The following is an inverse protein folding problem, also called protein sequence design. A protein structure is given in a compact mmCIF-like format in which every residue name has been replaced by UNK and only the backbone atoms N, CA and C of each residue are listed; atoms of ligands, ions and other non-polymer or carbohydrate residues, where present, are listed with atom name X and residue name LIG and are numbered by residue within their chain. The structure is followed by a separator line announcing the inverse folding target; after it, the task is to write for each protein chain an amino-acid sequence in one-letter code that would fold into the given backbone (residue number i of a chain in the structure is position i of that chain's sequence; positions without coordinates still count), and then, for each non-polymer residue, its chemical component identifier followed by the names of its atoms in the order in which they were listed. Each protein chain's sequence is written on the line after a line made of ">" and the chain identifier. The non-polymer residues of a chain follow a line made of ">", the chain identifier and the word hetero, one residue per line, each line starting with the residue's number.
data_IF_579131818941
#
_entry.id   IF_579131818941
#
_cell.length_a   1.000
_cell.length_b   1.000
_cell.length_c   1.000
_cell.angle_alpha   90.00
_cell.angle_beta   90.00
_cell.angle_gamma   90.00
#
_symmetry.space_group_name_H-M   'P 1'
#
loop_
_entity.id
_entity.type
_entity.pdbx_description
1 polymer ?
#
# COMPACT_ATOMS: atom_id res chain seq x y z
N UNK A 1 -13.72 2.28 19.89
CA UNK A 1 -13.71 1.16 19.39
C UNK A 1 -12.93 1.18 18.44
N UNK A 2 -11.76 0.52 17.91
CA UNK A 2 -10.45 0.63 17.06
C UNK A 2 -11.19 -0.39 16.05
N UNK A 3 -11.23 -0.14 14.60
CA UNK A 3 -11.29 -0.86 13.24
C UNK A 3 -9.60 -0.83 12.52
N UNK A 4 -9.31 -2.09 12.21
CA UNK A 4 -8.36 -2.18 11.18
C UNK A 4 -9.10 -3.12 10.43
N UNK A 5 -9.35 -1.84 8.76
CA UNK A 5 -10.73 -2.27 7.86
C UNK A 5 -9.22 -3.23 6.91
N UNK A 6 -9.14 -4.80 6.37
CA UNK A 6 -8.55 -4.80 5.63
C UNK A 6 -9.07 -5.61 4.53
N UNK A 7 -9.12 -4.65 3.84
CA UNK A 7 -9.37 -4.77 2.16
C UNK A 7 -8.57 -6.44 1.30
N UNK A 8 -8.94 -6.94 0.99
CA UNK A 8 -8.30 -7.99 -0.04
C UNK A 8 -8.94 -9.22 -0.62
N UNK A 9 -8.97 -9.09 -2.09
CA UNK A 9 -9.59 -10.61 -2.47
C UNK A 9 -9.33 -11.81 -2.13
N UNK A 10 -9.12 -12.06 -1.11
CA UNK A 10 -9.56 -13.57 -0.33
C UNK A 10 -9.69 -13.44 0.96
N UNK A 11 -10.95 -13.79 1.58
CA UNK A 11 -10.98 -13.53 3.09
C UNK A 11 -10.99 -14.67 3.71
N UNK A 12 -10.18 -15.11 4.27
CA UNK A 12 -9.50 -16.45 4.88
C UNK A 12 -8.37 -16.39 6.05
N UNK A 13 -8.92 -16.29 7.16
CA UNK A 13 -7.93 -16.31 8.28
C UNK A 13 -7.74 -14.88 8.98
N UNK A 14 -7.94 -14.92 10.25
CA UNK A 14 -8.09 -13.99 11.31
C UNK A 14 -6.53 -13.13 11.05
N UNK A 15 -6.54 -12.32 10.80
CA UNK A 15 -5.81 -10.87 11.04
C UNK A 15 -5.39 -10.78 12.49
N UNK A 16 -4.50 -10.16 13.42
CA UNK A 16 -4.07 -10.22 14.34
C UNK A 16 -4.81 -9.01 15.02
N UNK A 17 -5.95 -8.52 15.89
CA UNK A 17 -6.77 -7.70 16.68
C UNK A 17 -5.87 -6.60 17.06
N UNK A 18 -4.69 -5.37 16.51
CA UNK A 18 -3.98 -4.87 16.83
C UNK A 18 -5.37 -3.45 17.14
N UNK A 19 -5.44 -2.81 18.54
CA UNK A 19 -5.94 -1.72 18.63
C UNK A 19 -5.07 -0.04 18.89
N UNK A 20 -5.09 0.66 17.98
CA UNK A 20 -4.78 2.16 18.20
C UNK A 20 -5.93 3.02 18.85
N UNK A 21 -5.07 4.01 19.70
CA UNK A 21 -5.73 4.94 20.28
C UNK A 21 -6.26 6.02 19.40
N UNK A 22 -7.62 6.03 18.93
CA UNK A 22 -8.09 6.88 18.33
C UNK A 22 -8.02 7.29 16.95
N UNK A 23 -7.19 6.06 15.75
CA UNK A 23 -6.83 5.88 14.92
C UNK A 23 -7.42 5.14 14.09
N UNK A 24 -7.34 5.25 12.76
CA UNK A 24 -8.42 4.92 11.62
C UNK A 24 -6.96 4.14 11.10
N UNK A 25 -6.77 2.50 11.55
CA UNK A 25 -5.60 2.00 10.24
C UNK A 25 -6.19 1.26 9.42
N UNK A 26 -5.98 1.63 7.61
CA UNK A 26 -6.56 0.66 6.76
C UNK A 26 -5.14 -0.19 6.65
N UNK A 27 -5.20 -1.46 6.35
CA UNK A 27 -4.00 -2.11 5.63
C UNK A 27 -4.90 -2.67 4.57
N UNK A 28 -4.23 -2.12 2.76
CA UNK A 28 -4.76 -2.64 1.76
C UNK A 28 -4.26 -3.30 0.92
N UNK A 29 -4.40 -4.64 0.59
CA UNK A 29 -3.82 -5.29 -0.65
C UNK A 29 -3.25 -4.83 -1.48
N UNK A 30 -2.55 -4.80 -2.50
CA UNK A 30 -2.29 -4.48 -4.13
C UNK A 30 -3.70 -4.89 -4.62
N UNK A 31 -4.15 -4.54 -5.64
CA UNK A 31 -4.97 -4.62 -6.59
C UNK A 31 -4.41 -6.16 -7.62
N UNK A 32 -5.70 -6.31 -8.37
CA UNK A 32 -5.11 -7.53 -9.24
C UNK A 32 -3.90 -7.47 -9.80
N UNK A 33 -3.13 -8.24 -10.05
CA UNK A 33 -2.07 -8.49 -10.69
C UNK A 33 -1.88 -8.72 -12.12
N UNK A 34 -1.08 -7.98 -13.33
CA UNK A 34 -1.02 -8.21 -14.37
C UNK A 34 -0.70 -9.79 -14.98
N UNK A 35 0.21 -10.61 -13.81
CA UNK A 35 0.45 -11.85 -14.10
C UNK A 35 -0.40 -12.90 -14.04
N UNK A 36 -1.47 -12.29 -13.39
CA UNK A 36 -2.59 -13.14 -13.07
C UNK A 36 -3.67 -13.16 -13.96
N UNK A 37 -3.67 -12.04 -14.74
CA UNK A 37 -4.79 -11.88 -15.62
C UNK A 37 -5.23 -12.43 -16.61
N UNK A 38 -6.14 -13.04 -17.60
CA UNK A 38 -6.19 -13.96 -18.95
C UNK A 38 -6.75 -12.96 -19.95
N UNK A 39 -6.79 -11.68 -19.59
CA UNK A 39 -6.80 -11.21 -20.80
C UNK A 39 -5.59 -10.50 -21.50
N UNK A 40 -5.92 -9.71 -22.78
CA UNK A 40 -5.02 -9.45 -24.00
C UNK A 40 -3.88 -8.85 -23.60
N UNK A 41 -4.46 -7.90 -22.51
CA UNK A 41 -2.73 -6.80 -22.03
C UNK A 41 -2.60 -7.66 -21.15
N UNK A 42 -2.81 -8.39 -20.24
CA UNK A 42 -2.26 -9.19 -19.24
C UNK A 42 -0.99 -10.69 -20.14
N UNK A 43 -2.19 -11.32 -21.20
CA UNK A 43 -0.73 -11.74 -21.79
C UNK A 43 0.01 -11.49 -22.75
N UNK A 44 0.12 -10.38 -23.26
CA UNK A 44 0.71 -9.96 -24.01
C UNK A 44 1.73 -9.77 -23.04
N UNK A 45 1.79 -8.79 -22.04
CA UNK A 45 2.85 -8.74 -20.90
C UNK A 45 3.12 -9.44 -20.19
N UNK A 46 2.81 -10.53 -20.04
CA UNK A 46 3.72 -12.10 -19.71
C UNK A 46 4.38 -12.81 -20.52
N UNK A 47 3.87 -12.28 -21.56
CA UNK A 47 5.14 -12.96 -22.86
C UNK A 47 6.31 -12.54 -22.99
N UNK A 48 6.83 -11.15 -22.39
CA UNK A 48 7.82 -10.45 -22.84
C UNK A 48 8.29 -10.27 -21.02
N UNK A 49 7.43 -10.21 -19.86
CA UNK A 49 7.70 -9.80 -18.62
C UNK A 49 8.00 -11.65 -17.82
N UNK A 50 7.62 -12.64 -18.34
CA UNK A 50 7.26 -13.88 -16.95
C UNK A 50 8.13 -14.19 -15.81
N UNK A 51 9.41 -13.44 -16.08
CA UNK A 51 10.33 -13.40 -14.73
C UNK A 51 10.03 -12.48 -14.11
N UNK A 52 8.82 -11.59 -14.37
CA UNK A 52 9.24 -9.96 -13.56
C UNK A 52 8.64 -10.27 -12.17
N UNK A 53 9.17 -9.91 -11.05
CA UNK A 53 8.42 -10.08 -9.72
C UNK A 53 8.38 -8.71 -9.47
N UNK A 54 8.18 -7.72 -9.81
CA UNK A 54 7.74 -6.35 -10.24
C UNK A 54 6.28 -5.99 -11.09
N UNK A 55 5.72 -6.96 -10.85
CA UNK A 55 4.47 -7.47 -11.71
C UNK A 55 3.32 -5.82 -11.69
N UNK A 56 3.24 -5.23 -12.66
CA UNK A 56 2.25 -3.72 -12.26
C UNK A 56 0.57 -4.75 -12.00
N UNK A 57 -0.35 -3.86 -11.56
CA UNK A 57 -1.93 -3.87 -11.42
C UNK A 57 -2.50 -4.38 -13.07
N UNK A 58 -2.86 -5.30 -13.09
CA UNK A 58 -4.07 -5.31 -14.00
C UNK A 58 -5.25 -4.52 -14.47
N UNK A 59 -6.16 -4.39 -15.60
CA UNK A 59 -7.20 -3.66 -15.72
C UNK A 59 -7.82 -3.70 -14.66
N UNK A 60 -7.96 -4.92 -14.07
CA UNK A 60 -9.05 -5.34 -12.84
C UNK A 60 -8.57 -4.15 -11.91
N UNK A 61 -7.34 -4.65 -11.45
CA UNK A 61 -6.37 -4.32 -10.34
C UNK A 61 -6.55 -2.28 -10.39
N UNK A 62 -6.77 -1.96 -11.57
CA UNK A 62 -7.08 -0.42 -11.74
C UNK A 62 -8.43 -0.09 -11.32
N UNK A 63 -9.11 -0.69 -11.55
CA UNK A 63 -10.69 -0.30 -11.18
C UNK A 63 -10.40 -0.38 -9.38
N UNK A 64 -10.26 -1.35 -9.02
CA UNK A 64 -10.19 -2.08 -7.89
C UNK A 64 -9.54 -0.59 -6.73
N UNK A 65 -8.57 -0.16 -7.42
CA UNK A 65 -7.74 1.04 -6.98
C UNK A 65 -8.50 2.06 -7.13
N UNK A 66 -9.50 2.42 -8.00
CA UNK A 66 -10.04 3.42 -7.75
C UNK A 66 -11.02 3.41 -6.79
N UNK A 67 -11.74 1.82 -6.47
CA UNK A 67 -12.93 1.87 -5.70
C UNK A 67 -12.75 2.22 -4.45
N UNK A 68 -11.16 1.76 -3.95
CA UNK A 68 -10.70 1.68 -2.69
C UNK A 68 -10.24 3.38 -2.36
N UNK A 69 -9.71 4.03 -3.18
CA UNK A 69 -9.20 5.33 -3.29
C UNK A 69 -10.85 6.45 -2.81
N UNK A 70 -11.79 6.11 -3.33
CA UNK A 70 -13.57 6.27 -3.27
C UNK A 70 -13.65 6.17 -2.15
N UNK A 71 -13.61 5.18 -1.61
CA UNK A 71 -13.77 4.53 -0.01
C UNK A 71 -13.15 4.97 0.88
N UNK A 72 -11.50 5.04 0.77
CA UNK A 72 -11.11 5.97 1.66
C UNK A 72 -11.35 7.20 1.58
N UNK A 73 -11.41 8.06 0.79
CA UNK A 73 -11.88 9.13 1.09
C UNK A 73 -13.47 10.08 0.89
N UNK A 74 -14.37 8.58 1.26
CA UNK A 74 -15.72 8.63 2.04
C UNK A 74 -15.96 8.75 3.06
N UNK A 75 -14.90 7.77 3.96
CA UNK A 75 -14.46 7.34 5.41
C UNK A 75 -13.73 8.51 6.39
N UNK A 76 -13.03 9.31 5.63
CA UNK A 76 -11.91 9.76 6.69
C UNK A 76 -11.46 11.68 5.50
N UNK A 77 -11.96 12.17 6.10
CA UNK A 77 -11.04 13.96 5.58
C UNK A 77 -9.71 13.61 5.13
N UNK A 78 -9.32 14.24 3.69
CA UNK A 78 -8.56 14.00 3.17
C UNK A 78 -7.56 14.85 3.60
N UNK A 79 -7.56 15.70 4.61
CA UNK A 79 -6.25 16.53 5.46
C UNK A 79 -5.84 16.25 6.50
N UNK A 80 -6.52 14.93 6.86
CA UNK A 80 -6.32 13.90 7.63
C UNK A 80 -5.70 12.21 7.48
N UNK A 81 -5.38 12.31 6.15
CA UNK A 81 -4.75 10.75 5.79
C UNK A 81 -3.47 10.88 5.37
N UNK A 82 -2.61 10.04 6.03
CA UNK A 82 -1.75 9.37 5.86
C UNK A 82 -1.17 8.17 4.65
N UNK A 83 -0.72 8.38 3.53
CA UNK A 83 -0.37 7.37 3.27
C UNK A 83 1.59 7.02 2.69
N UNK A 84 1.23 5.81 2.99
CA UNK A 84 2.61 4.75 3.05
C UNK A 84 2.21 3.51 2.25
N UNK A 85 3.16 3.66 1.48
CA UNK A 85 3.06 2.16 0.36
C UNK A 85 4.41 1.41 0.72
N UNK A 86 4.27 -0.19 0.35
CA UNK A 86 5.27 -0.80 -0.08
C UNK A 86 5.85 -0.41 -1.50
N UNK A 87 7.18 -0.54 -1.78
CA UNK A 87 8.17 0.27 -2.95
C UNK A 87 7.95 -0.87 -4.52
N UNK A 88 6.77 -1.87 -4.42
CA UNK A 88 6.55 -2.74 -5.13
C UNK A 88 5.82 -1.81 -5.98
N UNK A 89 5.76 -1.90 -7.63
CA UNK A 89 4.94 -1.16 -8.55
C UNK A 89 3.53 -1.10 -8.52
N UNK A 90 2.97 -2.65 -7.91
CA UNK A 90 1.74 -2.84 -7.55
C UNK A 90 0.68 -2.51 -6.89
N UNK A 91 1.76 -1.90 -5.46
CA UNK A 91 1.33 -1.51 -4.47
C UNK A 91 1.29 0.26 -4.98
N UNK A 92 2.37 0.67 -5.58
CA UNK A 92 2.08 1.89 -5.90
C UNK A 92 1.24 2.64 -6.88
N UNK A 93 1.12 1.32 -7.41
CA UNK A 93 0.16 2.09 -8.70
C UNK A 93 -2.20 1.87 -8.01
N UNK A 94 -1.54 0.83 -6.50
CA UNK A 94 -3.05 0.66 -6.02
C UNK A 94 -3.24 2.34 -5.20
N UNK A 95 -2.22 2.56 -4.79
CA UNK A 95 -2.14 3.94 -3.95
C UNK A 95 -2.27 5.54 -4.39
N UNK A 96 -2.21 5.15 -6.00
CA UNK A 96 -1.58 6.32 -6.66
C UNK A 96 -3.14 7.02 -6.93
N UNK A 97 -4.45 6.36 -7.17
CA UNK A 97 -5.81 7.42 -7.04
C UNK A 97 -5.71 7.89 -5.74
N UNK A 98 -5.66 7.21 -4.74
CA UNK A 98 -5.58 7.58 -3.35
C UNK A 98 -4.86 9.06 -3.24
N UNK A 99 -3.94 9.21 -3.70
CA UNK A 99 -2.81 9.62 -3.40
C UNK A 99 -3.02 11.30 -4.38
N UNK A 100 -3.41 10.83 -5.55
CA UNK A 100 -4.14 11.94 -7.00
C UNK A 100 -5.30 13.21 -6.04
N UNK A 101 -6.13 11.76 -5.58
CA UNK A 101 -7.68 12.62 -5.54
C UNK A 101 -7.49 13.02 -3.99
N UNK A 102 -6.51 12.70 -2.81
CA UNK A 102 -6.23 13.23 -1.71
C UNK A 102 -5.40 14.56 -1.58
N UNK A 103 -4.78 14.75 -2.80
CA UNK A 103 -2.81 15.36 -2.81
C UNK A 103 -2.20 15.23 -1.70
N UNK A 104 -2.24 14.18 -0.98
CA UNK A 104 -1.58 13.48 0.04
C UNK A 104 -0.39 13.13 -0.54
N UNK A 105 1.04 13.20 -0.64
CA UNK A 105 1.75 11.98 -0.67
C UNK A 105 2.47 11.03 -0.46
N UNK A 106 2.90 10.25 -1.58
CA UNK A 106 2.97 8.55 -0.15
C UNK A 106 3.97 8.43 -0.05
N UNK A 107 4.58 7.78 1.15
CA UNK A 107 5.59 7.24 1.73
C UNK A 107 5.95 5.80 1.24
N UNK A 108 7.46 5.73 0.92
CA UNK A 108 7.46 4.76 0.51
C UNK A 108 8.48 3.79 1.30
N UNK A 109 8.08 2.67 2.13
CA UNK A 109 8.64 1.94 3.09
C UNK A 109 8.61 0.21 2.74
N UNK A 110 10.11 -0.12 2.65
CA UNK A 110 10.49 -1.41 2.69
C UNK A 110 9.86 -2.51 3.30
N UNK A 111 9.57 -2.01 4.81
CA UNK A 111 8.88 -2.67 5.70
C UNK A 111 7.68 -3.36 5.18
N UNK A 112 7.20 -2.62 4.76
CA UNK A 112 5.87 -3.14 4.18
C UNK A 112 6.37 -4.00 2.67
N UNK A 113 7.21 -4.20 2.35
CA UNK A 113 7.48 -5.41 0.84
C UNK A 113 6.93 -6.51 1.17
N UNK A 114 6.88 -7.15 -0.08
CA UNK A 114 6.93 -8.26 -0.33
C UNK A 114 7.82 -9.35 0.74
N UNK A 115 7.29 -10.63 1.40
CA UNK A 115 8.70 -11.47 2.14
C UNK A 115 9.42 -11.87 1.09
N UNK A 116 10.42 -11.92 1.72
CA UNK A 116 11.74 -13.03 0.73
C UNK A 116 11.37 -14.38 0.59
N UNK A 117 10.20 -15.17 0.71
CA UNK A 117 9.78 -15.80 0.13
C UNK A 117 8.96 -16.34 -0.96
N UNK A 118 8.97 -14.82 -1.43
CA UNK A 118 7.75 -14.48 -2.56
C UNK A 118 8.62 -13.54 -3.74
N UNK A 119 9.91 -13.02 -3.26
CA UNK A 119 10.71 -11.96 -3.56
C UNK A 119 11.96 -12.23 -3.53
N UNK A 120 12.55 -12.52 -4.88
CA UNK A 120 14.53 -12.47 -4.50
C UNK A 120 15.05 -11.53 -4.82
N UNK A 121 14.71 -10.23 -4.67
CA UNK A 121 14.98 -8.92 -5.07
C UNK A 121 14.35 -7.97 -4.20
N UNK A 122 14.89 -7.00 -3.78
CA UNK A 122 14.64 -5.41 -3.69
C UNK A 122 13.71 -5.41 -4.42
N UNK A 123 12.46 -4.89 -4.12
CA UNK A 123 11.68 -3.61 -5.40
C UNK A 123 12.55 -2.55 -6.12
N UNK A 124 12.56 -2.24 -7.13
CA UNK A 124 13.17 -1.13 -8.42
C UNK A 124 12.76 -0.12 -7.59
N UNK A 125 13.20 1.17 -8.00
CA UNK A 125 13.39 2.27 -7.40
C UNK A 125 12.16 3.12 -8.97
N UNK A 126 11.22 2.93 -9.05
CA UNK A 126 9.83 3.45 -8.82
C UNK A 126 9.57 4.88 -8.98
N UNK A 127 9.92 5.57 -7.82
CA UNK A 127 9.88 6.83 -7.22
C UNK A 127 10.51 7.96 -8.74
N UNK A 128 11.62 7.25 -9.14
CA UNK A 128 11.73 7.96 -10.49
C UNK A 128 11.19 8.73 -11.44
N UNK A 129 10.02 7.69 -11.50
CA UNK A 129 9.12 7.82 -12.77
C UNK A 129 8.07 8.93 -12.56
N UNK A 130 7.97 10.02 -13.46
CA UNK A 130 7.28 11.31 -13.90
C UNK A 130 5.76 10.87 -13.40
N UNK A 131 5.32 9.29 -13.27
CA UNK A 131 3.51 8.99 -12.86
C UNK A 131 3.86 8.96 -11.26
N UNK A 132 4.64 8.33 -10.72
CA UNK A 132 4.35 8.90 -9.19
C UNK A 132 5.66 10.00 -8.60
N UNK A 133 6.65 10.29 -8.68
CA UNK A 133 7.62 11.33 -8.83
C UNK A 133 6.68 12.86 -7.72
N UNK A 134 5.59 13.27 -8.53
CA UNK A 134 4.94 14.24 -8.10
C UNK A 134 3.76 13.42 -6.87
N UNK A 135 3.65 12.21 -6.80
CA UNK A 135 2.86 12.17 -5.46
C UNK A 135 3.78 11.21 -4.48
N UNK A 136 4.96 11.03 -4.90
CA UNK A 136 5.95 10.38 -3.79
C UNK A 136 6.16 11.65 -3.16
N UNK A 137 6.46 10.92 -1.56
CA UNK A 137 7.58 12.24 -0.49
C UNK A 137 8.93 12.02 -0.54
N UNK A 138 9.41 12.23 -1.28
CA UNK A 138 11.22 12.07 -1.30
C UNK A 138 11.78 12.39 -0.03
N UNK A 139 11.37 12.96 1.00
CA UNK A 139 11.67 13.31 2.47
C UNK A 139 11.18 11.96 3.19
N UNK A 140 10.21 11.04 2.56
CA UNK A 140 9.99 10.35 3.66
C UNK A 140 11.27 8.78 4.08
N UNK A 141 11.32 9.29 5.81
CA UNK A 141 12.18 8.40 5.90
C UNK A 141 11.41 7.39 6.65
N UNK A 142 11.96 5.36 6.39
CA UNK A 142 11.76 4.79 6.90
C UNK A 142 11.22 4.40 8.38
N UNK A 143 9.77 3.70 8.32
CA UNK A 143 9.50 3.02 9.27
C UNK A 143 10.92 1.95 9.69
N UNK A 144 10.71 1.31 11.19
CA UNK A 144 11.60 0.26 11.98
C UNK A 144 12.93 0.45 10.91
N UNK A 145 13.84 1.66 10.68
CA UNK A 145 14.90 1.71 10.32
C UNK A 145 15.06 0.95 8.29
N UNK A 146 13.83 0.26 7.83
CA UNK A 146 13.78 -0.36 6.71
C UNK A 146 13.46 -1.43 6.94
N UNK A 147 13.55 -1.93 7.99
CA UNK A 147 13.54 -3.47 8.82
C UNK A 147 12.18 -4.08 8.76
N UNK A 148 12.07 -5.25 7.85
CA UNK A 148 10.56 -5.93 7.77
C UNK A 148 10.52 -5.98 9.31
N UNK A 149 9.01 -5.68 9.56
CA UNK A 149 8.37 -6.56 11.20
C UNK A 149 8.65 -7.24 10.91
N UNK A 150 9.44 -7.93 11.86
CA UNK A 150 9.70 -9.23 12.46
C UNK A 150 8.28 -9.73 12.93
N UNK A 151 7.79 -10.10 12.20
CA UNK A 151 6.02 -10.94 12.23
C UNK A 151 4.99 -10.41 13.81
N UNK A 152 5.30 -8.72 13.99
CA UNK A 152 4.46 -8.29 15.09
C UNK A 152 3.80 -6.70 14.55
N UNK A 153 2.56 -7.21 14.35
CA UNK A 153 1.72 -5.85 13.83
C UNK A 153 1.60 -4.70 15.10
N UNK A 154 2.55 -4.87 16.33
CA UNK A 154 2.43 -4.46 17.48
C UNK A 154 4.02 -3.53 17.16
N UNK A 155 4.75 -3.71 16.43
CA UNK A 155 6.15 -3.12 16.26
C UNK A 155 5.58 -1.65 15.11
N UNK A 156 4.85 -2.14 14.25
CA UNK A 156 4.62 -1.51 13.11
C UNK A 156 3.59 -0.34 13.88
N UNK A 157 2.60 -0.56 14.63
CA UNK A 157 1.89 0.30 15.87
C UNK A 157 2.23 1.16 16.22
N UNK A 158 3.45 0.53 17.39
CA UNK A 158 4.33 1.41 18.11
C UNK A 158 5.09 2.39 17.43
N UNK A 159 5.79 2.04 16.20
CA UNK A 159 6.34 2.99 15.12
C UNK A 159 5.59 4.10 14.52
N UNK A 160 4.40 3.71 14.15
CA UNK A 160 2.93 4.72 13.68
C UNK A 160 2.99 5.46 14.47
N UNK A 161 2.58 5.08 15.86
CA UNK A 161 2.31 5.86 16.94
C UNK A 161 3.54 7.04 17.51
N UNK A 162 4.72 6.58 17.37
CA UNK A 162 5.83 6.96 18.00
C UNK A 162 5.99 8.76 16.62
N UNK A 163 5.66 8.58 15.61
CA UNK A 163 6.09 9.12 14.23
C UNK A 163 4.88 10.22 13.94
N UNK A 164 3.68 9.38 13.82
CA UNK A 164 2.60 10.47 13.67
C UNK A 164 1.68 10.68 14.72
N UNK A 165 1.76 10.38 16.04
CA UNK A 165 0.88 10.61 17.06
C UNK A 165 -0.50 10.47 17.54
N UNK A 166 -1.13 10.32 18.20
CA UNK A 166 -2.70 10.34 17.97
C UNK A 166 -3.63 11.22 18.51
N UNK A 167 -3.57 12.20 16.86
CA UNK A 167 -4.28 13.32 17.03
C UNK A 167 -6.05 12.94 16.30
N UNK A 168 -7.59 12.92 17.22
CA UNK A 168 -8.13 12.58 16.79
C UNK A 168 -8.81 12.98 15.57
N UNK A 169 -9.46 11.48 14.84
CA UNK A 169 -9.55 11.89 12.92
C UNK A 169 -8.51 10.98 12.12
N UNK A 170 -6.80 11.45 12.33
CA UNK A 170 -6.29 10.63 11.78
C UNK A 170 -6.62 9.33 11.23
N UNK A 171 -5.75 9.06 10.11
CA UNK A 171 -6.07 7.93 9.04
C UNK A 171 -4.69 7.48 8.46
N UNK A 172 -4.02 6.44 9.18
CA UNK A 172 -3.06 5.70 8.05
C UNK A 172 -3.39 4.42 7.09
N UNK A 173 -3.16 4.59 6.22
CA UNK A 173 -3.55 4.03 4.91
C UNK A 173 -2.30 3.66 4.19
N UNK A 174 -2.14 2.13 4.24
CA UNK A 174 -0.96 1.10 4.15
C UNK A 174 -1.53 0.54 2.80
N UNK A 175 -0.51 1.05 1.86
CA UNK A 175 -0.82 -0.38 0.70
C UNK A 175 0.24 -1.28 0.90
N UNK A 176 -0.15 -2.67 0.82
CA UNK A 176 1.05 -3.79 1.23
C UNK A 176 1.25 -5.03 -0.09
#
# INVERSE_FOLDING_TARGET
>A
GYAVCVMGCSMSRSAPKVSFKGQKVYLIRHGDRMDRGIDEESKAWQKDNAQNEDTPISYIGRDQAKEVAKFILQEVDPSKIIIISSPWLRCMQTGLPTAKESKVKMGLDPAFGEGAEFCTHDAPDHAIEESFKVNVDPEYKTLLDGKKPETSMKNVATALEERYGFEDGRAIVIFS
#
